data_IF_913599406242
#
_entry.id   IF_913599406242
#
_cell.length_a   1.000
_cell.length_b   1.000
_cell.length_c   1.000
_cell.angle_alpha   90.00
_cell.angle_beta   90.00
_cell.angle_gamma   90.00
#
_symmetry.space_group_name_H-M   'P 1'
#
loop_
_entity.id
_entity.type
_entity.pdbx_description
1 polymer ?
#
# COMPACT_ATOMS: atom_id res chain seq x y z
N UNK A 1 15.94 3.83 -1.98
CA UNK A 1 14.43 3.50 -2.41
C UNK A 1 13.28 4.04 -2.37
N UNK A 2 12.80 5.02 -3.45
CA UNK A 2 11.43 6.30 -3.28
C UNK A 2 10.69 5.73 -4.72
N UNK A 3 9.99 4.32 -3.91
CA UNK A 3 9.03 3.99 -4.58
C UNK A 3 7.78 3.69 -3.86
N UNK A 4 6.96 4.12 -3.88
CA UNK A 4 6.12 4.29 -2.82
C UNK A 4 5.38 5.05 -1.80
N UNK A 5 5.47 6.54 -1.65
CA UNK A 5 4.90 7.60 -0.82
C UNK A 5 3.92 8.08 -1.87
N UNK A 6 3.84 8.03 -3.37
CA UNK A 6 3.13 8.71 -3.88
C UNK A 6 1.59 8.69 -3.90
N UNK A 7 1.60 6.78 -3.57
CA UNK A 7 0.19 6.44 -3.77
C UNK A 7 -0.99 6.59 -2.23
N UNK A 8 -0.29 6.98 -1.06
CA UNK A 8 -0.83 7.17 -0.20
C UNK A 8 -1.33 8.05 -0.23
N UNK A 9 -0.55 9.50 -0.67
CA UNK A 9 -1.68 10.51 -0.32
C UNK A 9 -2.65 10.93 -1.66
N UNK A 10 -2.31 10.03 -2.73
CA UNK A 10 -3.21 9.48 -3.47
C UNK A 10 -4.83 8.94 -3.73
N UNK A 11 -4.92 7.94 -2.42
CA UNK A 11 -5.51 7.60 -1.65
C UNK A 11 -6.53 8.18 -0.77
N UNK A 12 -5.39 9.04 0.35
CA UNK A 12 -5.75 9.89 1.15
C UNK A 12 -6.88 11.22 0.22
N UNK A 13 -6.56 12.01 -0.77
CA UNK A 13 -7.08 12.34 -1.00
C UNK A 13 -8.44 12.00 -1.87
N UNK A 14 -8.85 11.18 -2.53
CA UNK A 14 -9.86 10.32 -3.13
C UNK A 14 -10.79 9.92 -1.89
N UNK A 15 -10.32 9.10 -0.86
CA UNK A 15 -11.13 8.55 0.24
C UNK A 15 -11.98 9.95 0.45
N UNK A 16 -11.24 10.86 1.05
CA UNK A 16 -12.06 12.33 1.72
C UNK A 16 -12.92 13.18 0.34
N UNK A 17 -12.84 12.72 -0.65
CA UNK A 17 -13.47 13.49 -1.74
C UNK A 17 -14.73 13.16 -1.33
N UNK A 18 -14.41 11.52 -1.96
CA UNK A 18 -15.57 10.35 -1.57
C UNK A 18 -16.25 10.97 -0.65
N UNK A 19 -15.94 10.61 0.63
CA UNK A 19 -16.93 11.08 1.90
C UNK A 19 -17.32 12.27 1.70
N UNK A 20 -16.62 13.42 1.30
CA UNK A 20 -17.22 14.52 0.53
C UNK A 20 -18.42 14.53 -0.10
N UNK A 21 -18.43 13.84 -0.91
CA UNK A 21 -19.76 13.81 -1.88
C UNK A 21 -20.94 12.68 -1.31
N UNK A 22 -20.87 12.23 -0.07
CA UNK A 22 -21.53 11.36 0.45
C UNK A 22 -21.55 9.78 -0.80
N UNK A 23 -21.12 9.53 -1.22
CA UNK A 23 -21.04 8.37 -2.50
C UNK A 23 -20.43 7.47 -1.56
N UNK A 24 -21.79 6.00 -1.00
CA UNK A 24 -20.54 4.74 -0.39
C UNK A 24 -20.20 4.39 -1.63
N UNK A 25 -20.70 3.95 -3.18
CA UNK A 25 -20.16 3.65 -3.87
C UNK A 25 -18.42 4.20 -4.80
N UNK A 26 -17.96 5.53 -4.13
CA UNK A 26 -17.16 5.80 -4.56
C UNK A 26 -15.71 5.64 -3.38
N UNK A 27 -16.74 5.21 -2.01
CA UNK A 27 -15.77 4.98 -0.72
C UNK A 27 -15.48 3.42 -0.94
N UNK A 28 -16.13 2.65 -1.48
CA UNK A 28 -16.19 1.31 -1.78
C UNK A 28 -15.26 1.18 -2.73
N UNK A 29 -15.38 1.84 -3.94
CA UNK A 29 -14.11 1.86 -5.11
C UNK A 29 -12.96 1.90 -4.47
N UNK A 30 -13.13 3.39 -3.94
CA UNK A 30 -11.06 3.78 -3.39
C UNK A 30 -10.95 2.58 -2.49
N UNK A 31 -11.51 2.37 -1.84
CA UNK A 31 -11.12 1.24 -0.80
C UNK A 31 -10.53 -0.35 -1.20
N UNK A 32 -11.71 -0.61 -2.26
CA UNK A 32 -11.15 -1.45 -3.22
C UNK A 32 -9.87 -1.57 -3.80
N UNK A 33 -9.37 -0.38 -4.81
CA UNK A 33 -8.99 -0.34 -5.27
C UNK A 33 -7.32 -0.25 -4.51
N UNK A 34 -7.18 0.89 -3.55
CA UNK A 34 -6.47 0.80 -2.35
C UNK A 34 -5.63 -0.51 -1.91
N UNK A 35 -6.74 -1.39 -1.31
CA UNK A 35 -6.67 -2.86 -1.16
C UNK A 35 -6.02 -3.78 -1.82
N UNK A 36 -6.58 -3.91 -3.01
CA UNK A 36 -5.18 -4.62 -4.45
C UNK A 36 -4.11 -3.65 -4.32
N UNK A 37 -4.18 -2.49 -4.44
CA UNK A 37 -2.75 -1.76 -4.35
C UNK A 37 -1.68 -2.74 -3.43
N UNK A 38 -2.30 -3.19 -2.18
CA UNK A 38 -1.49 -3.40 -0.21
C UNK A 38 -1.10 -4.57 -0.86
N UNK A 39 -2.09 -5.80 -1.14
CA UNK A 39 -2.06 -6.84 -1.67
C UNK A 39 -0.70 -7.02 -3.14
N UNK A 40 -0.82 -6.19 -3.63
CA UNK A 40 0.12 -6.24 -4.80
C UNK A 40 1.65 -5.89 -4.46
N UNK A 41 1.51 -4.90 -3.54
CA UNK A 41 2.80 -4.58 -2.88
C UNK A 41 3.61 -5.61 -1.62
N UNK A 42 2.48 -6.57 -1.28
CA UNK A 42 2.73 -7.52 -0.11
C UNK A 42 3.31 -9.16 -1.07
N UNK A 43 2.57 -9.20 -2.19
CA UNK A 43 2.88 -10.86 -2.91
C UNK A 43 4.31 -10.44 -4.32
N UNK A 44 4.07 -9.37 -4.48
CA UNK A 44 5.19 -8.70 -5.85
C UNK A 44 6.08 -8.17 -5.45
N UNK A 45 6.30 -7.27 -4.50
CA UNK A 45 7.71 -6.23 -4.40
C UNK A 45 7.77 -6.81 -3.18
N UNK A 46 7.84 -7.35 -2.39
CA UNK A 46 8.34 -7.95 -1.18
C UNK A 46 9.03 -9.29 -1.64
N UNK A 47 8.76 -10.26 -2.64
CA UNK A 47 9.03 -11.34 -3.40
C UNK A 47 10.11 -10.70 -4.31
N UNK A 48 10.40 -9.29 -5.27
CA UNK A 48 11.59 -9.02 -6.13
C UNK A 48 12.14 -8.48 -4.88
N UNK A 49 11.94 -7.89 -3.54
CA UNK A 49 12.92 -7.25 -2.38
C UNK A 49 13.51 -8.86 -1.69
N UNK A 50 12.55 -9.48 -1.50
CA UNK A 50 13.35 -11.13 -0.78
C UNK A 50 14.44 -11.18 -2.24
N UNK A 51 13.77 -11.34 -3.46
CA UNK A 51 15.16 -12.41 -4.15
C UNK A 51 16.47 -11.47 -4.60
N UNK A 52 16.03 -10.07 -4.56
CA UNK A 52 17.07 -9.27 -4.84
C UNK A 52 17.88 -8.56 -3.25
N UNK A 53 17.63 -8.58 -2.30
CA UNK A 53 18.47 -8.35 -1.33
C UNK A 53 18.32 -9.48 -0.11
N UNK A 54 17.45 -11.11 -0.46
CA UNK A 54 17.70 -12.27 0.25
C UNK A 54 17.67 -11.61 1.99
N UNK A 55 18.62 -12.18 3.06
CA UNK A 55 18.72 -12.07 4.38
C UNK A 55 18.74 -11.11 5.24
N UNK A 56 19.20 -9.63 4.11
CA UNK A 56 18.90 -8.48 4.80
C UNK A 56 17.71 -7.78 4.81
N UNK A 57 16.88 -8.49 3.85
CA UNK A 57 15.49 -8.32 3.55
C UNK A 57 14.69 -8.57 4.82
N UNK A 58 15.16 -10.05 4.94
CA UNK A 58 14.44 -10.84 5.69
C UNK A 58 14.28 -10.36 7.40
N UNK A 59 15.96 -9.98 7.83
CA UNK A 59 16.48 -9.66 9.39
C UNK A 59 15.31 -8.17 9.29
N UNK A 60 14.99 -7.11 8.12
CA UNK A 60 14.51 -5.84 8.25
C UNK A 60 12.85 -6.16 8.10
N UNK A 61 11.97 -6.85 7.70
CA UNK A 61 10.88 -7.57 7.41
C UNK A 61 10.13 -8.17 9.03
N UNK A 62 11.62 -8.36 9.20
CA UNK A 62 11.27 -9.22 10.81
C UNK A 62 10.76 -7.75 12.01
N UNK A 63 11.88 -6.96 11.49
CA UNK A 63 11.62 -5.77 12.55
C UNK A 63 11.00 -4.60 12.66
N UNK A 64 10.12 -4.75 11.06
CA UNK A 64 9.66 -3.66 10.61
C UNK A 64 7.64 -4.17 10.19
N UNK A 65 6.82 -3.89 10.77
CA UNK A 65 5.80 -3.68 10.32
C UNK A 65 5.10 -3.44 9.05
N UNK A 66 5.00 -4.35 7.80
CA UNK A 66 4.35 -3.38 6.78
C UNK A 66 3.78 -2.39 6.73
N UNK A 67 2.75 -2.15 7.30
CA UNK A 67 1.91 -1.37 6.79
C UNK A 67 1.52 0.07 8.31
N UNK A 68 1.84 -0.21 9.50
CA UNK A 68 2.18 0.82 10.68
C UNK A 68 3.68 0.98 10.83
N UNK A 69 4.41 2.25 10.67
CA UNK A 69 5.61 2.04 10.86
C UNK A 69 5.94 2.17 12.95
#
# INVERSE_FOLDING_TARGET
>A
MQVGSRWLWQATAYLGLSIYLGSVAAIGLVALFAGLLLLYVKVVEEKELEARFGDAYLQYKRNTPFLIP
#
